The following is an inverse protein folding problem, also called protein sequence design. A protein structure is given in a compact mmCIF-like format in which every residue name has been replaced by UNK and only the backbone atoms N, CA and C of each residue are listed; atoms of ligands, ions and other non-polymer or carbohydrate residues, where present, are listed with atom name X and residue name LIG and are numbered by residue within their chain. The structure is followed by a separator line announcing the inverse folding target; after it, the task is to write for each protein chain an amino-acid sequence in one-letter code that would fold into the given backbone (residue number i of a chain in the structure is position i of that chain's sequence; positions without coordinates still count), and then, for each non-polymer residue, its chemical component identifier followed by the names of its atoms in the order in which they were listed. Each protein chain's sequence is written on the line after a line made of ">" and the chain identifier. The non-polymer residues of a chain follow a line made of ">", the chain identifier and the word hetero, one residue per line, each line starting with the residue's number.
data_IF_015500955028
#
_entry.id   IF_015500955028
#
_cell.length_a   1.000
_cell.length_b   1.000
_cell.length_c   1.000
_cell.angle_alpha   90.00
_cell.angle_beta   90.00
_cell.angle_gamma   90.00
#
_symmetry.space_group_name_H-M   'P 1'
#
loop_
_entity.id
_entity.type
_entity.pdbx_description
1 polymer ?
#
# COMPACT_ATOMS: atom_id res chain seq x y z
N UNK A 1 -34.91 40.58 -27.75
CA UNK A 1 -35.02 40.14 -26.43
C UNK A 1 -34.63 38.40 -26.32
N UNK A 2 -35.54 37.85 -27.31
CA UNK A 2 -35.20 36.19 -27.50
C UNK A 2 -33.38 35.80 -27.53
N UNK A 3 -32.84 36.07 -27.59
CA UNK A 3 -31.51 36.19 -27.60
C UNK A 3 -30.83 36.12 -26.34
N UNK A 4 -31.31 37.13 -25.28
CA UNK A 4 -31.15 37.31 -24.15
C UNK A 4 -31.20 36.47 -22.55
N UNK A 5 -32.77 36.07 -23.29
CA UNK A 5 -33.30 34.96 -23.06
C UNK A 5 -32.83 33.47 -23.02
N UNK A 6 -32.05 33.40 -23.84
CA UNK A 6 -31.87 32.00 -24.44
C UNK A 6 -30.60 31.87 -23.27
N UNK A 7 -29.41 32.99 -23.27
CA UNK A 7 -28.65 32.89 -22.85
C UNK A 7 -28.33 32.69 -21.16
N UNK A 8 -29.52 33.88 -20.55
CA UNK A 8 -30.10 33.55 -18.83
C UNK A 8 -29.96 32.84 -18.72
N UNK A 9 -30.78 31.46 -19.72
CA UNK A 9 -31.50 30.28 -19.50
C UNK A 9 -30.50 28.91 -19.29
N UNK A 10 -29.09 29.41 -20.52
CA UNK A 10 -28.02 28.44 -20.33
C UNK A 10 -27.32 28.63 -19.12
N UNK A 11 -27.09 30.20 -18.90
CA UNK A 11 -25.84 30.05 -17.73
C UNK A 11 -26.87 30.03 -16.22
N UNK A 12 -27.90 30.12 -16.35
CA UNK A 12 -29.45 29.74 -14.94
C UNK A 12 -28.98 28.11 -15.17
N UNK A 13 -29.18 27.02 -16.14
CA UNK A 13 -29.23 25.43 -15.87
C UNK A 13 -27.66 25.26 -15.54
N UNK A 14 -26.81 26.03 -15.98
CA UNK A 14 -25.30 25.76 -15.83
C UNK A 14 -24.64 26.02 -14.47
N UNK A 15 -25.19 26.91 -13.58
CA UNK A 15 -24.67 27.25 -11.98
C UNK A 15 -26.24 26.52 -11.32
N UNK A 16 -26.74 26.06 -11.50
CA UNK A 16 -27.91 25.22 -11.10
C UNK A 16 -27.47 23.73 -10.78
N UNK A 17 -26.78 23.25 -12.24
CA UNK A 17 -26.25 21.67 -12.56
C UNK A 17 -24.73 21.73 -11.33
N UNK A 18 -23.94 22.71 -11.63
CA UNK A 18 -22.71 22.84 -10.44
C UNK A 18 -23.49 22.67 -9.01
N UNK A 19 -24.47 23.54 -8.86
CA UNK A 19 -24.72 23.18 -7.19
C UNK A 19 -24.90 22.12 -6.86
N UNK A 20 -25.70 21.37 -7.15
CA UNK A 20 -26.25 19.99 -7.20
C UNK A 20 -25.10 19.26 -7.95
N UNK A 21 -24.11 19.26 -8.38
CA UNK A 21 -23.14 18.28 -8.27
C UNK A 21 -22.47 18.20 -7.04
N UNK A 22 -21.63 19.50 -6.75
CA UNK A 22 -21.11 19.69 -5.77
C UNK A 22 -21.95 18.97 -4.23
N UNK A 23 -23.28 19.68 -4.02
CA UNK A 23 -24.10 18.97 -3.10
C UNK A 23 -23.80 17.09 -2.81
N UNK A 24 -24.08 16.61 -4.21
CA UNK A 24 -23.33 15.26 -4.35
C UNK A 24 -22.45 14.42 -3.54
N UNK A 25 -21.15 15.58 -4.70
CA UNK A 25 -20.25 15.16 -3.57
C UNK A 25 -19.98 15.13 -2.36
N UNK A 26 -20.15 16.32 -1.63
CA UNK A 26 -20.04 16.37 -0.17
C UNK A 26 -20.93 15.74 0.33
N UNK A 27 -22.05 15.18 0.39
CA UNK A 27 -22.43 14.24 1.09
C UNK A 27 -21.74 12.32 0.81
N UNK A 28 -21.44 12.25 -0.70
CA UNK A 28 -20.40 10.85 -0.87
C UNK A 28 -19.25 11.13 0.16
N UNK A 29 -18.67 12.61 -0.06
CA UNK A 29 -17.68 12.96 1.37
C UNK A 29 -18.10 12.20 3.10
N UNK A 30 -19.50 12.36 3.10
CA UNK A 30 -19.72 12.30 4.22
C UNK A 30 -20.03 11.01 4.32
N UNK A 31 -20.72 10.20 3.53
CA UNK A 31 -20.89 8.72 3.69
C UNK A 31 -19.70 7.84 3.96
N UNK A 32 -18.45 8.52 3.25
CA UNK A 32 -17.18 7.66 3.43
C UNK A 32 -16.59 7.94 4.53
N UNK A 33 -16.61 9.43 5.02
CA UNK A 33 -16.23 9.68 6.49
C UNK A 33 -17.01 8.67 7.85
N UNK A 34 -18.19 8.56 7.21
CA UNK A 34 -18.87 7.35 8.07
C UNK A 34 -18.75 5.94 7.83
N UNK A 35 -18.14 5.75 6.90
CA UNK A 35 -17.58 3.83 6.23
C UNK A 35 -18.68 3.60 5.66
N UNK A 36 -20.11 4.72 4.71
CA UNK A 36 -21.17 3.98 4.26
C UNK A 36 -20.44 3.93 2.81
N UNK A 37 -20.02 2.99 2.48
CA UNK A 37 -19.13 3.03 0.88
C UNK A 37 -19.98 3.58 0.05
N UNK A 38 -21.20 1.93 -0.23
CA UNK A 38 -22.21 1.77 -1.46
C UNK A 38 -23.14 3.11 -1.12
N UNK A 39 -23.17 3.84 -0.19
CA UNK A 39 -23.74 5.32 -0.64
C UNK A 39 -23.23 6.41 -0.79
N UNK A 40 -21.85 6.43 -0.44
CA UNK A 40 -20.92 7.33 -1.10
C UNK A 40 -20.89 7.25 -2.59
N UNK A 41 -20.83 5.66 -3.21
CA UNK A 41 -20.67 5.28 -4.21
C UNK A 41 -21.59 5.93 -5.16
N UNK A 42 -23.08 5.48 -4.72
CA UNK A 42 -24.19 6.31 -5.17
C UNK A 42 -24.33 7.87 -5.13
N UNK A 43 -23.75 8.73 -4.53
CA UNK A 43 -23.82 10.04 -4.41
C UNK A 43 -23.08 10.54 -5.49
N UNK A 44 -21.41 9.63 -5.30
CA UNK A 44 -20.75 10.20 -6.37
C UNK A 44 -21.39 9.97 -7.52
N UNK A 45 -21.97 9.01 -8.22
CA UNK A 45 -22.19 8.69 -9.37
C UNK A 45 -23.71 9.59 -9.71
N UNK A 46 -24.19 10.52 -8.84
CA UNK A 46 -25.52 11.25 -9.11
C UNK A 46 -24.54 12.71 -9.00
N UNK A 47 -23.34 12.74 -8.34
CA UNK A 47 -22.63 14.12 -9.11
C UNK A 47 -21.86 13.87 -10.34
N UNK A 48 -21.40 12.84 -10.55
CA UNK A 48 -20.58 13.01 -11.41
C UNK A 48 -21.47 12.77 -13.33
N UNK A 49 -22.63 12.23 -13.02
CA UNK A 49 -23.22 11.62 -14.30
C UNK A 49 -23.61 13.73 -14.79
N UNK A 50 -23.20 14.78 -14.30
CA UNK A 50 -23.28 15.99 -14.31
C UNK A 50 -22.30 17.12 -14.51
N UNK A 51 -21.24 16.51 -13.84
CA UNK A 51 -19.66 16.89 -14.33
C UNK A 51 -18.69 16.30 -13.91
N UNK A 52 -17.30 15.77 -14.42
CA UNK A 52 -16.57 15.51 -14.26
C UNK A 52 -15.18 16.16 -12.88
N UNK A 53 -14.94 15.39 -12.45
CA UNK A 53 -14.35 15.62 -10.85
C UNK A 53 -13.53 14.78 -10.48
N UNK A 54 -12.25 15.16 -10.57
CA UNK A 54 -10.76 14.24 -10.12
C UNK A 54 -11.17 13.68 -8.71
N UNK A 55 -11.70 14.66 -7.87
CA UNK A 55 -11.77 14.10 -6.48
C UNK A 55 -12.78 12.95 -5.82
N UNK A 56 -14.29 13.38 -6.88
CA UNK A 56 -14.99 12.97 -6.85
C UNK A 56 -14.94 11.67 -7.47
N UNK A 57 -14.30 11.05 -8.58
CA UNK A 57 -13.46 10.01 -9.24
C UNK A 57 -12.69 9.03 -8.50
N UNK A 58 -12.04 9.77 -8.10
CA UNK A 58 -11.15 9.19 -6.99
C UNK A 58 -11.29 8.69 -5.69
N UNK A 59 -12.60 9.40 -5.20
CA UNK A 59 -13.10 8.63 -3.76
C UNK A 59 -13.68 7.84 -4.10
N UNK A 60 -14.50 7.87 -5.03
CA UNK A 60 -15.60 7.18 -5.42
C UNK A 60 -14.87 5.16 -6.03
N UNK A 61 -13.69 5.66 -6.78
CA UNK A 61 -12.57 4.37 -6.49
C UNK A 61 -12.17 3.60 -5.30
N UNK A 62 -11.67 4.60 -4.60
CA UNK A 62 -11.62 4.19 -3.07
C UNK A 62 -12.47 3.45 -2.62
N UNK A 63 -14.31 4.47 -2.44
CA UNK A 63 -15.11 3.44 -1.99
C UNK A 63 -15.30 2.53 -2.89
N UNK A 64 -15.06 2.29 -3.83
CA UNK A 64 -15.65 0.70 -4.37
C UNK A 64 -14.49 -0.24 -4.30
N UNK A 65 -12.95 0.24 -3.80
CA UNK A 65 -12.21 -0.88 -3.59
C UNK A 65 -12.53 -0.95 -2.23
N UNK A 66 -12.97 -0.48 -1.04
CA UNK A 66 -13.17 -1.11 0.62
C UNK A 66 -14.74 -1.88 0.19
N UNK A 67 -15.38 -1.58 -1.04
CA UNK A 67 -16.65 -3.34 -0.61
C UNK A 67 -15.86 -3.94 -2.09
N UNK A 68 -15.07 -4.06 -2.28
CA UNK A 68 -14.27 -5.30 -3.04
C UNK A 68 -14.57 -5.38 -4.77
N UNK A 69 -15.49 -3.84 -5.30
CA UNK A 69 -15.58 -3.95 -6.79
C UNK A 69 -14.73 -3.05 -7.54
N UNK A 70 -13.45 -4.46 -6.98
CA UNK A 70 -11.86 -4.07 -8.24
C UNK A 70 -12.30 -3.14 -9.69
N UNK A 71 -12.92 -4.20 -10.85
CA UNK A 71 -13.04 -3.33 -11.65
C UNK A 71 -14.00 -1.99 -11.94
N UNK A 72 -14.82 -1.73 -11.09
CA UNK A 72 -15.35 -0.70 -10.81
C UNK A 72 -14.32 0.68 -10.49
N UNK A 73 -13.58 -0.03 -9.14
CA UNK A 73 -12.04 1.09 -8.61
C UNK A 73 -11.58 1.05 -9.99
N UNK A 74 -11.36 0.56 -10.83
CA UNK A 74 -10.32 0.79 -11.65
C UNK A 74 -10.62 1.39 -12.72
N UNK A 75 -11.87 1.60 -12.93
CA UNK A 75 -12.54 2.70 -14.00
C UNK A 75 -12.72 3.56 -13.60
N UNK A 76 -13.00 4.03 -12.15
CA UNK A 76 -13.14 5.33 -11.49
C UNK A 76 -11.98 5.80 -11.13
N UNK A 77 -10.91 5.07 -10.89
CA UNK A 77 -9.57 5.65 -10.91
C UNK A 77 -8.98 5.97 -12.36
N UNK A 78 -9.60 5.07 -13.47
CA UNK A 78 -9.22 5.94 -14.48
C UNK A 78 -9.67 6.94 -15.39
N UNK A 79 -11.30 7.42 -14.67
CA UNK A 79 -11.68 8.66 -14.31
C UNK A 79 -11.09 9.76 -13.86
N UNK A 80 -10.72 9.19 -12.72
CA UNK A 80 -9.89 10.83 -11.80
C UNK A 80 -9.00 10.93 -13.03
N UNK A 81 -7.91 10.15 -13.56
CA UNK A 81 -6.57 10.29 -14.16
C UNK A 81 -7.33 11.08 -15.28
N UNK A 82 -7.94 10.66 -15.96
CA UNK A 82 -9.01 11.47 -17.21
C UNK A 82 -9.06 12.90 -17.02
N UNK A 83 -9.75 13.58 -15.70
CA UNK A 83 -10.55 14.37 -15.40
C UNK A 83 -8.52 15.30 -15.07
N UNK A 84 -7.95 15.08 -14.29
CA UNK A 84 -6.59 15.54 -14.22
C UNK A 84 -5.31 14.65 -14.56
N UNK A 85 -5.17 15.01 -16.06
CA UNK A 85 -3.83 14.13 -16.53
C UNK A 85 -2.79 14.85 -15.56
N UNK A 86 -2.50 15.63 -15.47
CA UNK A 86 -0.59 16.16 -14.76
C UNK A 86 -0.66 16.50 -13.65
N UNK A 87 -2.05 16.19 -12.35
CA UNK A 87 -1.91 16.25 -11.41
C UNK A 87 -2.90 15.33 -10.94
N UNK A 88 -2.39 13.70 -10.83
CA UNK A 88 -3.61 12.84 -10.47
C UNK A 88 -2.50 12.00 -9.99
N UNK A 89 -1.41 12.13 -8.66
CA UNK A 89 -0.79 11.80 -8.21
C UNK A 89 -1.39 10.18 -7.57
N UNK A 90 -2.32 10.63 -6.76
CA UNK A 90 -2.86 9.86 -5.73
C UNK A 90 -3.55 8.51 -6.80
N UNK A 91 -4.28 8.85 -7.81
CA UNK A 91 -5.41 8.87 -8.70
C UNK A 91 -4.42 7.10 -9.41
N UNK A 92 -3.13 7.72 -9.70
CA UNK A 92 -1.77 6.79 -10.24
C UNK A 92 -1.91 5.42 -9.05
N UNK A 93 -1.02 6.07 -8.48
CA UNK A 93 -1.27 5.11 -7.06
C UNK A 93 -1.99 4.01 -6.70
N UNK A 94 -3.57 4.86 -6.37
CA UNK A 94 -4.38 3.69 -6.00
C UNK A 94 -4.44 3.05 -7.04
N UNK A 95 -4.63 2.82 -8.56
CA UNK A 95 -4.80 2.13 -9.30
C UNK A 95 -3.70 0.67 -9.76
N UNK A 96 -2.07 1.52 -9.31
CA UNK A 96 -1.36 0.91 -9.15
C UNK A 96 -1.41 -0.77 -7.80
N UNK A 97 -1.58 0.69 -6.73
CA UNK A 97 -2.16 -0.63 -5.73
C UNK A 97 -3.08 -2.08 -6.07
N UNK A 98 -3.98 -1.32 -6.74
CA UNK A 98 -5.16 -2.63 -6.93
C UNK A 98 -4.58 -2.86 -8.08
N UNK A 99 -3.69 -2.81 -9.20
CA UNK A 99 -2.87 -3.50 -10.16
C UNK A 99 -2.16 -4.61 -9.45
N UNK A 100 -1.38 -4.47 -8.54
CA UNK A 100 -0.38 -5.51 -7.79
C UNK A 100 -1.28 -6.01 -7.24
N UNK A 101 -2.35 -5.57 -6.72
CA UNK A 101 -3.25 -6.97 -5.52
C UNK A 101 -3.87 -8.05 -6.53
N UNK A 102 -4.00 -7.32 -8.18
CA UNK A 102 -4.66 -8.26 -8.52
C UNK A 102 -4.06 -8.91 -9.45
N UNK A 103 -2.40 -8.67 -9.17
CA UNK A 103 -1.94 -9.29 -10.07
C UNK A 103 -0.79 -8.66 -11.65
N UNK A 104 -1.84 -7.88 -11.33
CA UNK A 104 -1.46 -6.43 -12.91
C UNK A 104 0.26 -5.58 -12.71
N UNK A 105 1.30 -6.18 -12.76
CA UNK A 105 2.43 -6.36 -11.81
C UNK A 105 2.91 -4.84 -12.88
N UNK A 106 2.87 -5.24 -13.88
CA UNK A 106 3.60 -4.53 -15.35
C UNK A 106 3.02 -2.66 -14.93
N UNK A 107 1.31 -2.98 -15.32
CA UNK A 107 0.78 -1.69 -15.16
C UNK A 107 0.65 -1.01 -14.31
N UNK A 108 0.96 -1.98 -12.86
CA UNK A 108 1.27 -1.24 -11.23
C UNK A 108 2.59 -0.63 -11.15
N UNK A 109 3.32 -0.94 -12.09
CA UNK A 109 4.85 -0.46 -11.86
C UNK A 109 4.75 0.70 -13.23
N UNK A 110 4.51 0.77 -14.00
CA UNK A 110 4.23 2.08 -14.65
C UNK A 110 3.10 3.18 -13.92
N UNK A 111 1.99 2.78 -13.27
CA UNK A 111 1.41 4.03 -12.79
C UNK A 111 1.82 4.24 -11.56
N UNK A 112 2.74 3.15 -10.96
CA UNK A 112 3.51 4.01 -9.66
C UNK A 112 4.69 4.84 -9.79
N UNK A 113 5.09 4.73 -11.31
CA UNK A 113 6.47 5.82 -11.90
C UNK A 113 5.68 6.79 -12.30
N UNK A 114 4.57 6.80 -12.72
CA UNK A 114 3.75 8.67 -13.00
C UNK A 114 3.27 9.24 -11.82
N UNK A 115 3.10 8.28 -10.45
CA UNK A 115 2.70 8.72 -9.51
C UNK A 115 3.75 9.41 -8.94
N UNK A 116 4.89 8.69 -8.71
CA UNK A 116 6.33 9.30 -8.74
C UNK A 116 7.17 10.39 -9.52
N UNK A 117 6.14 10.29 -10.54
CA UNK A 117 6.97 11.45 -11.12
C UNK A 117 6.53 12.67 -11.26
N UNK A 118 4.78 12.63 -10.77
CA UNK A 118 4.01 13.77 -10.24
C UNK A 118 4.73 13.86 -8.58
N UNK A 119 4.24 13.65 -7.80
CA UNK A 119 5.14 12.99 -6.31
C UNK A 119 5.89 12.48 -5.90
N UNK A 120 7.10 12.94 -6.00
CA UNK A 120 8.26 12.43 -6.04
C UNK A 120 8.42 11.97 -3.65
N UNK A 121 7.61 12.70 -3.09
CA UNK A 121 8.30 12.29 -1.95
C UNK A 121 6.53 11.36 -1.22
N UNK A 122 5.82 11.04 -2.22
CA UNK A 122 4.80 10.04 -1.87
C UNK A 122 5.23 8.62 -1.41
N UNK A 123 4.91 8.74 -0.09
CA UNK A 123 5.72 7.13 0.86
C UNK A 123 5.30 6.42 0.33
N UNK A 124 3.88 6.08 0.16
CA UNK A 124 3.11 4.69 -0.36
C UNK A 124 3.53 4.62 -1.55
N UNK A 125 3.63 5.30 -3.12
CA UNK A 125 4.09 4.96 -3.47
C UNK A 125 5.40 4.30 -4.21
N UNK A 126 6.07 5.29 -3.21
CA UNK A 126 7.69 4.64 -3.24
C UNK A 126 8.04 3.10 -2.51
N UNK A 127 6.97 3.32 -1.75
CA UNK A 127 6.68 1.83 -0.54
C UNK A 127 6.29 0.78 -1.78
N UNK A 128 5.46 0.96 -2.29
CA UNK A 128 5.13 0.05 -3.59
C UNK A 128 5.48 -0.19 -4.58
N UNK A 129 6.25 0.63 -4.95
CA UNK A 129 7.59 0.74 -5.92
C UNK A 129 8.81 -0.42 -5.51
N UNK A 130 8.93 -0.03 -4.25
CA UNK A 130 9.86 -0.78 -3.37
C UNK A 130 9.51 -2.63 -3.51
N UNK A 131 8.42 -2.32 -2.91
CA UNK A 131 7.23 -3.99 -3.30
C UNK A 131 7.23 -4.38 -4.41
N UNK A 132 7.20 -3.59 -5.44
CA UNK A 132 6.89 -4.47 -7.02
C UNK A 132 8.74 -4.94 -7.28
N UNK A 133 9.79 -3.78 -7.17
CA UNK A 133 11.21 -4.01 -6.96
C UNK A 133 11.57 -5.51 -6.40
N UNK A 134 10.85 -6.11 -5.55
CA UNK A 134 11.70 -6.92 -4.84
C UNK A 134 10.95 -8.13 -5.34
N UNK A 135 9.21 -7.72 -5.53
CA UNK A 135 8.81 -9.74 -6.34
C UNK A 135 9.82 -9.34 -7.49
N UNK A 136 10.08 -8.52 -8.38
CA UNK A 136 10.75 -8.61 -9.46
C UNK A 136 12.73 -9.01 -9.68
N UNK A 137 12.65 -8.98 -8.26
CA UNK A 137 14.32 -9.56 -7.69
C UNK A 137 15.13 -8.16 -8.02
N UNK A 138 14.68 -7.40 -8.46
CA UNK A 138 15.56 -5.89 -8.03
C UNK A 138 15.55 -5.54 -6.82
N UNK A 139 16.30 -5.91 -6.28
CA UNK A 139 16.60 -5.45 -4.62
C UNK A 139 16.95 -4.40 -4.28
N UNK A 140 18.15 -3.78 -5.03
CA UNK A 140 18.70 -2.94 -4.97
C UNK A 140 18.24 -1.19 -4.88
N UNK A 141 17.10 -1.06 -5.79
CA UNK A 141 15.86 -0.44 -6.23
C UNK A 141 15.03 -0.15 -5.67
N UNK A 142 14.79 -1.92 -4.79
CA UNK A 142 13.72 -1.92 -4.30
C UNK A 142 14.46 -0.98 -2.78
N UNK A 143 15.36 -1.58 -2.09
CA UNK A 143 16.09 -0.70 -1.08
C UNK A 143 16.22 1.23 -0.70
N UNK A 144 16.79 1.13 -2.14
CA UNK A 144 16.70 2.53 -2.51
C UNK A 144 15.26 3.80 -2.43
N UNK A 145 14.15 2.78 -2.70
CA UNK A 145 13.31 3.40 -2.49
C UNK A 145 12.66 3.74 -0.91
N UNK A 146 12.36 2.21 -0.86
CA UNK A 146 12.36 1.71 0.78
C UNK A 146 13.03 2.65 2.18
N UNK A 147 14.23 3.23 1.39
CA UNK A 147 15.00 4.33 2.39
C UNK A 147 15.14 5.51 2.40
N UNK A 148 14.38 6.00 0.85
CA UNK A 148 13.62 7.46 0.92
C UNK A 148 12.44 7.39 1.41
N UNK A 149 11.42 6.57 1.34
CA UNK A 149 10.27 6.28 2.26
C UNK A 149 10.52 6.09 3.75
N UNK A 150 11.46 5.58 4.04
CA UNK A 150 11.69 5.67 5.33
C UNK A 150 12.34 7.16 6.07
N UNK A 151 13.26 7.61 5.09
CA UNK A 151 13.90 9.23 5.33
C UNK A 151 12.82 10.06 5.71
N UNK A 152 11.79 10.08 4.38
CA UNK A 152 10.55 10.81 4.53
C UNK A 152 9.84 10.74 5.54
N UNK A 153 9.62 9.62 6.29
CA UNK A 153 7.96 9.19 7.41
C UNK A 153 8.92 9.08 8.62
N UNK A 154 10.29 8.92 8.92
CA UNK A 154 10.31 9.19 10.29
C UNK A 154 9.84 8.10 11.00
N UNK A 155 9.91 8.45 12.50
CA UNK A 155 9.14 7.26 13.15
C UNK A 155 7.74 7.64 13.41
N UNK A 156 6.98 7.27 12.21
CA UNK A 156 6.04 7.45 12.26
C UNK A 156 4.99 6.11 12.37
N UNK A 157 3.80 6.12 12.30
CA UNK A 157 3.03 4.65 12.50
C UNK A 157 2.95 3.79 11.64
N UNK A 158 3.72 4.10 10.20
CA UNK A 158 4.05 3.32 8.75
C UNK A 158 5.21 2.77 8.89
N UNK A 159 6.21 3.33 9.65
CA UNK A 159 7.55 3.32 9.39
C UNK A 159 7.84 2.26 9.90
N UNK A 160 7.04 1.34 10.68
CA UNK A 160 7.03 -0.31 11.13
C UNK A 160 6.96 -1.46 9.48
N UNK A 161 6.09 -0.93 9.23
CA UNK A 161 6.29 -1.74 7.49
C UNK A 161 7.06 -1.59 6.76
N UNK A 162 7.55 -0.10 6.30
CA UNK A 162 8.51 0.09 5.43
C UNK A 162 10.18 -0.56 5.96
N UNK A 163 10.40 -0.93 7.00
CA UNK A 163 11.38 -1.78 7.83
C UNK A 163 11.28 -3.33 7.23
N UNK A 164 9.66 -3.45 7.67
CA UNK A 164 9.64 -5.29 7.00
C UNK A 164 9.73 -5.50 5.68
N UNK A 165 9.64 -4.52 4.85
CA UNK A 165 9.38 -4.95 3.33
C UNK A 165 10.39 -4.48 3.16
N UNK A 166 11.96 -3.53 3.80
CA UNK A 166 13.47 -3.80 3.22
C UNK A 166 13.92 -4.80 3.97
N UNK A 167 13.74 -5.05 5.05
CA UNK A 167 14.13 -6.74 4.82
C UNK A 167 14.02 -7.65 4.16
N UNK A 168 12.46 -7.98 3.71
CA UNK A 168 12.67 -9.06 2.61
C UNK A 168 13.17 -7.97 1.53
N UNK A 169 13.51 -7.30 0.93
CA UNK A 169 14.47 -7.32 0.02
C UNK A 169 16.10 -7.01 0.54
N UNK A 170 16.41 -6.73 2.00
CA UNK A 170 18.29 -7.25 2.36
C UNK A 170 18.11 -9.04 1.64
N UNK A 171 17.01 -9.42 2.21
CA UNK A 171 16.98 -10.87 2.29
C UNK A 171 17.31 -11.51 0.82
N UNK A 172 16.52 -10.69 -0.14
CA UNK A 172 16.92 -11.44 -1.32
C UNK A 172 18.12 -11.06 -2.41
N UNK A 173 19.00 -9.95 -1.14
CA UNK A 173 20.21 -9.41 -2.30
C UNK A 173 21.18 -10.27 -1.11
N UNK A 174 20.67 -11.36 -0.21
CA UNK A 174 21.50 -12.13 0.78
C UNK A 174 22.28 -11.45 1.86
N UNK A 175 21.74 -10.10 2.24
CA UNK A 175 22.49 -9.27 3.37
C UNK A 175 21.73 -9.65 4.44
N UNK A 176 22.04 -10.52 4.96
CA UNK A 176 20.94 -10.72 6.42
C UNK A 176 21.48 -10.45 7.40
N UNK A 177 22.55 -9.44 7.55
CA UNK A 177 22.55 -8.22 8.94
C UNK A 177 21.82 -7.43 8.49
N UNK A 178 21.57 -6.55 7.51
CA UNK A 178 20.84 -5.85 7.43
C UNK A 178 19.44 -5.52 7.53
N UNK A 179 18.66 -7.22 6.78
CA UNK A 179 17.38 -8.14 7.17
C UNK A 179 17.31 -8.48 8.79
N UNK A 180 18.08 -9.04 9.08
CA UNK A 180 18.02 -8.63 10.94
C UNK A 180 17.91 -7.26 11.81
N UNK A 181 18.46 -6.67 11.41
CA UNK A 181 18.97 -4.83 12.08
C UNK A 181 16.87 -4.65 11.85
N UNK A 182 16.45 -4.74 11.02
CA UNK A 182 15.21 -3.99 10.22
C UNK A 182 14.57 -5.08 11.00
N UNK A 183 14.44 -6.33 10.46
CA UNK A 183 13.08 -7.36 11.53
C UNK A 183 13.17 -7.06 13.12
N UNK A 184 14.15 -6.55 13.71
CA UNK A 184 14.03 -6.61 15.15
C UNK A 184 13.20 -4.69 15.00
N UNK A 185 13.60 -3.88 14.96
CA UNK A 185 12.64 -2.03 14.38
C UNK A 185 11.50 -2.83 13.86
N UNK A 186 11.26 -3.83 12.93
CA UNK A 186 9.36 -3.99 12.75
C UNK A 186 9.00 -4.22 13.88
N UNK A 187 10.03 -5.82 14.97
CA UNK A 187 9.30 -6.19 16.12
C UNK A 187 8.92 -5.17 17.31
N UNK A 188 10.14 -4.16 17.04
CA UNK A 188 9.85 -2.87 18.40
C UNK A 188 8.58 -2.49 17.72
N UNK A 189 8.44 -1.57 16.85
CA UNK A 189 7.46 -0.82 16.07
C UNK A 189 6.42 -1.72 16.79
N UNK A 190 6.05 -3.14 16.38
CA UNK A 190 4.80 -4.04 16.88
C UNK A 190 4.56 -3.84 18.41
N UNK A 191 5.15 -3.88 18.78
CA UNK A 191 5.49 -3.48 20.43
C UNK A 191 5.10 -2.64 21.04
N UNK A 192 5.44 -1.37 20.58
CA UNK A 192 5.34 0.17 21.15
C UNK A 192 4.06 0.29 20.50
N UNK A 193 3.41 -0.13 19.44
CA UNK A 193 2.13 0.33 19.30
C UNK A 193 1.17 -0.78 19.62
N UNK A 194 1.38 -1.71 20.40
CA UNK A 194 0.37 -2.60 20.90
C UNK A 194 -0.45 -3.91 20.15
N UNK A 195 0.95 -3.78 18.66
CA UNK A 195 -0.04 -4.48 17.93
C UNK A 195 0.71 -6.20 17.88
N UNK A 196 -0.27 -7.32 17.50
CA UNK A 196 0.14 -8.62 17.61
C UNK A 196 1.58 -8.60 17.09
N UNK A 197 2.73 -9.23 17.37
CA UNK A 197 3.82 -10.12 17.17
C UNK A 197 3.20 -11.71 16.47
N UNK A 198 3.48 -11.66 15.44
CA UNK A 198 2.93 -13.21 14.91
C UNK A 198 4.04 -14.06 14.99
N UNK A 199 3.39 -15.77 14.87
CA UNK A 199 4.66 -16.70 14.58
C UNK A 199 5.50 -16.40 13.80
N UNK A 200 5.30 -16.33 12.55
CA UNK A 200 6.01 -16.03 11.30
C UNK A 200 7.00 -14.44 11.45
N UNK A 201 6.53 -13.29 12.54
CA UNK A 201 7.69 -12.48 12.41
C UNK A 201 8.59 -12.94 13.06
N UNK A 202 8.13 -13.71 14.71
CA UNK A 202 9.17 -14.42 15.42
C UNK A 202 10.08 -15.65 14.54
N UNK A 203 9.91 -16.12 13.44
CA UNK A 203 10.32 -17.43 13.22
C UNK A 203 11.44 -16.49 11.93
N UNK A 204 10.88 -15.34 11.35
CA UNK A 204 11.58 -14.90 10.29
C UNK A 204 12.73 -14.24 11.36
N UNK A 205 12.40 -13.54 12.17
CA UNK A 205 14.09 -12.92 12.96
C UNK A 205 14.70 -13.77 13.71
N UNK A 206 14.46 -15.12 14.17
CA UNK A 206 15.31 -16.04 14.86
C UNK A 206 16.30 -16.68 13.63
N UNK A 207 15.77 -16.85 12.32
CA UNK A 207 16.33 -17.23 11.18
C UNK A 207 17.56 -16.42 10.61
N UNK A 208 16.95 -15.08 10.62
CA UNK A 208 17.95 -14.15 10.27
C UNK A 208 19.19 -13.70 11.55
N UNK A 209 18.71 -14.00 12.42
CA UNK A 209 19.74 -13.97 14.04
C UNK A 209 20.85 -14.91 13.47
N UNK A 210 19.88 -16.22 13.47
CA UNK A 210 21.05 -17.55 13.44
C UNK A 210 21.80 -17.29 12.17
N UNK A 211 21.13 -16.69 11.17
CA UNK A 211 22.41 -16.98 9.93
C UNK A 211 23.67 -15.52 9.71
N UNK A 212 23.22 -14.69 11.33
CA UNK A 212 24.36 -14.06 11.14
C UNK A 212 25.07 -14.06 12.55
N UNK A 213 25.10 -15.89 13.10
CA UNK A 213 25.77 -16.29 14.09
C UNK A 213 25.22 -16.12 15.41
N UNK A 214 24.26 -15.42 15.56
CA UNK A 214 23.71 -15.14 16.87
C UNK A 214 22.91 -16.01 17.54
N UNK A 215 23.32 -17.14 17.66
CA UNK A 215 22.22 -18.71 17.88
C UNK A 215 21.89 -18.01 19.42
N UNK A 216 22.17 -17.12 20.57
CA UNK A 216 21.13 -17.29 21.41
C UNK A 216 19.79 -16.36 21.22
N UNK A 217 20.09 -15.16 20.39
CA UNK A 217 19.41 -14.19 19.77
C UNK A 217 17.51 -15.33 19.12
N UNK A 218 18.34 -16.32 17.99
CA UNK A 218 17.64 -16.87 17.27
C UNK A 218 16.44 -17.74 18.43
N UNK A 219 17.39 -18.43 19.60
CA UNK A 219 16.72 -19.39 20.36
C UNK A 219 15.46 -18.31 21.38
N UNK A 220 15.69 -17.19 21.61
CA UNK A 220 15.15 -16.63 22.35
C UNK A 220 13.73 -15.90 21.69
N UNK A 221 13.81 -15.94 19.80
CA UNK A 221 13.32 -15.67 19.38
C UNK A 221 12.15 -16.54 18.78
N UNK A 222 12.51 -17.87 18.68
CA UNK A 222 11.59 -18.87 18.74
C UNK A 222 11.23 -19.79 20.02
N UNK A 223 11.92 -19.26 21.49
CA UNK A 223 11.09 -19.56 22.55
C UNK A 223 9.70 -19.51 22.67
N UNK A 224 8.92 -18.70 22.28
CA UNK A 224 7.49 -18.25 22.03
C UNK A 224 6.84 -18.63 20.94
N UNK A 225 7.32 -19.64 20.36
CA UNK A 225 6.22 -20.33 19.51
C UNK A 225 5.73 -21.52 19.63
N UNK A 226 4.44 -21.98 19.04
CA UNK A 226 4.54 -23.40 19.37
C UNK A 226 4.69 -24.62 18.91
N UNK A 227 4.86 -25.51 19.58
CA UNK A 227 5.37 -26.71 19.45
C UNK A 227 5.45 -27.26 18.29
N UNK A 228 4.37 -27.30 17.49
CA UNK A 228 3.94 -27.40 16.23
C UNK A 228 5.02 -27.11 15.52
N UNK A 229 5.03 -25.85 15.20
CA UNK A 229 5.81 -25.29 14.63
C UNK A 229 7.29 -25.00 14.53
N UNK A 230 7.78 -25.31 16.29
CA UNK A 230 9.34 -25.67 16.53
C UNK A 230 9.82 -27.10 15.90
N UNK A 231 8.95 -27.93 16.04
CA UNK A 231 9.52 -28.96 15.42
C UNK A 231 8.77 -29.47 13.37
N UNK A 232 8.53 -28.48 13.00
CA UNK A 232 8.43 -28.38 11.24
C UNK A 232 10.22 -27.27 11.01
N UNK A 233 10.24 -26.04 11.95
CA UNK A 233 11.85 -25.62 11.67
C UNK A 233 12.79 -26.84 12.00
N UNK A 234 12.65 -27.54 13.06
CA UNK A 234 13.70 -28.55 13.40
C UNK A 234 13.76 -29.80 12.26
N UNK A 235 12.84 -29.79 11.05
CA UNK A 235 12.86 -31.16 10.00
C UNK A 235 13.31 -29.91 9.02
N UNK A 236 12.74 -28.36 8.75
CA UNK A 236 13.62 -27.98 7.49
C UNK A 236 15.08 -27.56 7.74
N UNK A 237 15.39 -27.90 9.15
CA UNK A 237 17.17 -27.48 9.19
C UNK A 237 17.66 -28.89 9.26
N UNK A 238 17.58 -29.54 9.84
CA UNK A 238 18.14 -31.01 10.01
C UNK A 238 18.08 -31.93 8.38
N UNK A 239 17.58 -31.33 7.64
CA UNK A 239 17.83 -31.66 6.09
C UNK A 239 18.08 -30.81 5.02
N UNK A 240 18.33 -29.54 5.36
CA UNK A 240 19.18 -28.94 4.18
C UNK A 240 20.77 -28.63 4.51
N UNK A 241 21.62 -29.00 3.28
CA UNK A 241 22.78 -29.12 3.45
C UNK A 241 23.01 -27.21 2.58
N UNK A 242 21.53 -26.66 2.57
CA UNK A 242 21.41 -24.97 2.02
C UNK A 242 22.00 -24.25 3.75
N UNK A 243 22.11 -23.30 3.24
CA UNK A 243 22.64 -21.90 3.98
C UNK A 243 21.54 -21.81 5.18
N UNK A 244 20.33 -22.78 5.55
CA UNK A 244 19.88 -22.50 6.58
C UNK A 244 19.71 -23.76 7.54
N UNK A 245 20.99 -24.13 8.37
CA UNK A 245 20.93 -25.40 9.22
C UNK A 245 21.00 -25.00 10.26
N UNK A 246 20.13 -24.89 10.64
CA UNK A 246 19.32 -25.09 12.59
C UNK A 246 19.87 -26.08 12.86
N UNK A 247 20.80 -25.78 14.34
CA UNK A 247 21.00 -27.10 15.32
C UNK A 247 19.17 -27.17 15.74
N UNK A 248 19.04 -28.38 16.41
CA UNK A 248 18.00 -28.08 17.19
C UNK A 248 18.23 -27.40 18.45
N UNK A 249 17.33 -26.65 18.73
CA UNK A 249 17.29 -26.09 19.79
C UNK A 249 16.34 -27.36 21.02
N UNK A 250 17.12 -27.59 21.84
CA UNK A 250 17.09 -28.93 23.00
C UNK A 250 16.15 -27.86 24.20
#
# INVERSE_FOLDING_TARGET
>A
MYKQIFVILIFGCVVAAGCNSTRMFSRGDKSMQNGRYEEAITYYDKGLNRSDNYEASLNKGIAQWKVREYSNAENSFADAIKASPENAPLAYYYRAELGFKTGNIDEALKDVNKALYQDPLNVQALNLRGRICTLQGRYAAAIEDLNAAIAIEGESRISGYLYHNRAIAYIGKDDFKSARDDCELFIRFLRKNNLPVTVEDNYLLGVLQYAVDDEDGALTSWQHMPTEEKAKIGRIVGNSNSMYHFKEAQ
#
